data_IF_272344168249
#
_entry.id   IF_272344168249
#
_cell.length_a   1.000
_cell.length_b   1.000
_cell.length_c   1.000
_cell.angle_alpha   90.00
_cell.angle_beta   90.00
_cell.angle_gamma   90.00
#
_symmetry.space_group_name_H-M   'P 1'
#
loop_
_entity.id
_entity.type
_entity.pdbx_description
1 polymer ?
#
# COMPACT_ATOMS: atom_id res chain seq x y z
N UNK A 1 -4.32 -34.40 42.23
CA UNK A 1 -4.11 -32.90 42.53
C UNK A 1 -3.89 -31.97 40.85
N UNK A 2 -3.85 -32.67 39.74
CA UNK A 2 -3.76 -32.03 38.51
C UNK A 2 -5.45 -31.61 38.19
N UNK A 3 -6.26 -32.33 38.51
CA UNK A 3 -7.61 -32.01 38.44
C UNK A 3 -8.17 -30.25 38.89
N UNK A 4 -7.79 -30.36 40.18
CA UNK A 4 -7.84 -29.29 41.18
C UNK A 4 -7.37 -27.92 40.47
N UNK A 5 -6.39 -27.85 39.84
CA UNK A 5 -6.21 -26.69 38.96
C UNK A 5 -6.66 -26.65 38.05
N UNK A 6 -6.91 -27.46 36.72
CA UNK A 6 -8.16 -27.12 36.17
C UNK A 6 -9.55 -26.80 36.33
N UNK A 7 -10.23 -27.00 37.02
CA UNK A 7 -11.06 -26.85 37.82
C UNK A 7 -11.15 -25.13 38.20
N UNK A 8 -10.12 -24.82 38.88
CA UNK A 8 -9.61 -23.44 39.04
C UNK A 8 -9.62 -22.20 38.14
N UNK A 9 -9.23 -22.83 36.72
CA UNK A 9 -9.25 -22.04 36.20
C UNK A 9 -10.30 -21.59 35.01
N UNK A 10 -10.84 -22.96 34.97
CA UNK A 10 -12.64 -23.24 34.40
C UNK A 10 -13.59 -23.35 35.49
N UNK A 11 -13.00 -22.11 36.59
CA UNK A 11 -14.48 -22.19 37.69
C UNK A 11 -15.24 -20.81 36.71
N UNK A 12 -16.75 -20.91 36.43
CA UNK A 12 -17.50 -20.18 35.68
C UNK A 12 -17.79 -18.88 35.89
N UNK A 13 -16.43 -18.22 36.90
CA UNK A 13 -15.94 -16.85 37.03
C UNK A 13 -15.33 -16.52 35.87
N UNK A 14 -13.95 -17.48 35.79
CA UNK A 14 -12.68 -17.19 34.91
C UNK A 14 -13.38 -17.43 33.31
N UNK A 15 -13.69 -18.12 32.66
CA UNK A 15 -14.09 -18.81 31.77
C UNK A 15 -14.67 -17.76 31.05
N UNK A 16 -15.12 -16.33 31.14
CA UNK A 16 -15.40 -15.52 30.51
C UNK A 16 -14.09 -14.78 29.94
N UNK A 17 -13.05 -14.33 31.17
CA UNK A 17 -12.05 -13.90 30.83
C UNK A 17 -11.33 -14.79 29.85
N UNK A 18 -11.09 -16.34 29.94
CA UNK A 18 -10.31 -16.76 29.10
C UNK A 18 -10.96 -16.87 27.44
N UNK A 19 -12.46 -16.82 27.42
CA UNK A 19 -12.53 -16.31 25.95
C UNK A 19 -12.56 -14.99 25.41
N UNK A 20 -12.84 -13.90 26.21
CA UNK A 20 -11.99 -12.49 25.83
C UNK A 20 -10.62 -12.30 25.50
N UNK A 21 -9.67 -13.47 26.26
CA UNK A 21 -8.71 -13.30 25.81
C UNK A 21 -8.14 -14.51 24.09
N UNK A 22 -8.90 -15.68 24.24
CA UNK A 22 -8.94 -15.72 22.90
C UNK A 22 -9.39 -14.80 21.68
N UNK A 23 -10.52 -14.22 22.32
CA UNK A 23 -11.38 -13.12 20.93
C UNK A 23 -9.64 -11.89 20.65
N UNK A 24 -9.33 -11.63 21.63
CA UNK A 24 -8.02 -11.00 21.16
C UNK A 24 -7.07 -11.53 20.61
N UNK A 25 -6.48 -12.27 21.09
CA UNK A 25 -5.49 -13.08 20.24
C UNK A 25 -5.96 -13.56 18.53
N UNK A 26 -7.17 -13.76 18.17
CA UNK A 26 -7.99 -13.96 17.52
C UNK A 26 -7.73 -13.12 16.29
N UNK A 27 -8.55 -11.94 16.85
CA UNK A 27 -8.14 -10.49 16.76
C UNK A 27 -6.65 -9.42 15.77
N UNK A 28 -5.91 -10.12 16.91
CA UNK A 28 -4.42 -9.71 16.81
C UNK A 28 -3.60 -10.70 15.13
N UNK A 29 -4.21 -11.87 15.23
CA UNK A 29 -3.90 -12.69 14.21
C UNK A 29 -4.61 -12.14 13.15
N UNK A 30 -5.92 -12.01 13.09
CA UNK A 30 -6.49 -11.36 11.98
C UNK A 30 -5.72 -9.61 11.51
N UNK A 31 -5.30 -8.92 12.27
CA UNK A 31 -4.56 -7.50 11.70
C UNK A 31 -2.95 -8.32 11.58
N UNK A 32 -2.55 -9.11 11.66
CA UNK A 32 -1.11 -9.60 11.59
C UNK A 32 -1.68 -9.91 10.10
N UNK A 33 -2.38 -10.92 9.58
CA UNK A 33 -2.53 -10.79 8.37
C UNK A 33 -2.95 -9.69 7.30
N UNK A 34 -3.60 -9.26 8.13
CA UNK A 34 -4.05 -8.08 7.40
C UNK A 34 -3.02 -7.01 7.22
N UNK A 35 -1.63 -6.84 7.75
CA UNK A 35 -0.63 -6.29 7.70
C UNK A 35 0.21 -6.61 6.70
N UNK A 36 0.19 -8.34 6.49
CA UNK A 36 0.57 -9.40 4.95
C UNK A 36 0.16 -8.75 3.80
N UNK A 37 -1.10 -8.66 3.76
CA UNK A 37 -2.11 -8.37 2.61
C UNK A 37 -1.80 -6.80 2.41
N UNK A 38 -1.77 -5.83 2.99
CA UNK A 38 -1.19 -4.47 2.85
C UNK A 38 0.02 -4.59 2.33
N UNK A 39 0.83 -4.91 2.81
CA UNK A 39 2.23 -4.85 2.34
C UNK A 39 2.39 -5.56 0.63
N UNK A 40 1.54 -6.81 0.50
CA UNK A 40 1.41 -7.28 -0.29
C UNK A 40 0.90 -6.76 -1.51
N UNK A 41 -0.35 -5.60 -1.40
CA UNK A 41 -1.24 -4.45 -2.19
C UNK A 41 -0.10 -3.82 -2.78
N UNK A 42 0.73 -2.89 -1.63
CA UNK A 42 2.70 -1.86 -1.79
C UNK A 42 3.19 -2.23 -2.58
N UNK A 43 3.26 -3.49 -2.58
CA UNK A 43 4.63 -4.56 -3.40
C UNK A 43 4.12 -4.61 -4.75
N UNK A 44 2.62 -5.09 -5.11
CA UNK A 44 2.01 -5.07 -6.67
C UNK A 44 2.11 -3.79 -7.45
N UNK A 45 1.52 -2.30 -6.56
CA UNK A 45 1.96 -1.18 -7.17
C UNK A 45 3.52 -0.78 -7.26
N UNK A 46 4.17 -0.95 -6.20
CA UNK A 46 5.61 -0.54 -6.67
C UNK A 46 6.18 -1.18 -7.87
N UNK A 47 5.78 -2.68 -8.08
CA UNK A 47 6.27 -3.61 -9.11
C UNK A 47 5.84 -3.30 -10.41
N UNK A 48 4.15 -2.46 -10.77
CA UNK A 48 4.08 -1.87 -11.90
C UNK A 48 4.71 -0.30 -12.12
N UNK A 49 4.92 0.44 -10.88
CA UNK A 49 5.52 1.52 -10.86
C UNK A 49 6.63 1.32 -11.62
N UNK A 50 7.53 0.42 -10.86
CA UNK A 50 8.62 0.03 -11.42
C UNK A 50 8.71 -0.58 -13.25
N UNK A 51 7.94 -1.21 -13.38
CA UNK A 51 7.71 -1.66 -14.68
C UNK A 51 7.82 -0.31 -15.67
N UNK A 52 6.77 0.59 -15.37
CA UNK A 52 5.89 1.59 -16.20
C UNK A 52 7.46 2.11 -16.17
N UNK A 53 8.31 2.52 -15.51
CA UNK A 53 9.57 3.52 -14.86
C UNK A 53 10.90 2.72 -15.56
N UNK A 54 10.87 1.56 -15.88
CA UNK A 54 11.68 1.12 -16.92
C UNK A 54 11.53 0.53 -18.29
N UNK A 55 10.08 1.28 -18.99
CA UNK A 55 9.89 1.42 -20.20
C UNK A 55 10.81 2.23 -20.94
N UNK A 56 11.43 2.47 -22.18
CA UNK A 56 12.50 3.52 -22.77
C UNK A 56 11.14 4.88 -23.04
N UNK A 57 12.15 6.18 -22.37
CA UNK A 57 11.40 7.12 -22.10
C UNK A 57 10.21 7.52 -23.40
N UNK A 58 9.48 8.02 -23.85
CA UNK A 58 8.34 8.14 -24.85
C UNK A 58 9.14 9.45 -25.37
N UNK A 59 9.01 10.06 -26.38
CA UNK A 59 8.88 11.12 -26.78
C UNK A 59 7.79 12.09 -26.66
N UNK A 60 7.83 13.57 -26.31
CA UNK A 60 6.57 13.83 -26.32
C UNK A 60 5.28 14.19 -27.43
N UNK A 61 6.57 14.25 -28.30
CA UNK A 61 6.14 14.61 -29.72
C UNK A 61 5.37 13.47 -30.64
N UNK A 62 5.91 12.41 -30.09
CA UNK A 62 5.04 11.10 -30.61
C UNK A 62 3.64 10.58 -30.31
N UNK A 63 3.16 11.61 -28.87
CA UNK A 63 1.72 11.34 -28.12
C UNK A 63 1.06 11.69 -29.18
N UNK A 64 0.35 11.01 -29.95
CA UNK A 64 -0.62 11.42 -30.98
C UNK A 64 -1.49 11.42 -30.67
N UNK A 65 -1.99 10.88 -29.37
CA UNK A 65 -3.23 10.87 -29.03
C UNK A 65 -3.84 11.25 -27.38
N UNK A 66 -4.47 12.36 -27.37
CA UNK A 66 -4.86 12.65 -25.55
C UNK A 66 -5.53 11.12 -25.15
N UNK A 67 -6.11 10.24 -25.80
CA UNK A 67 -6.72 9.34 -25.09
C UNK A 67 -6.02 8.06 -24.20
N UNK A 68 -4.52 7.73 -24.70
CA UNK A 68 -4.13 6.85 -23.93
C UNK A 68 -2.70 7.89 -23.06
N UNK A 69 -3.32 8.95 -22.45
CA UNK A 69 -2.93 9.70 -21.46
C UNK A 69 -3.27 8.87 -20.20
N UNK A 70 -4.55 8.46 -19.80
CA UNK A 70 -4.66 7.65 -18.42
C UNK A 70 -3.90 6.67 -18.63
N UNK A 71 -3.49 5.90 -19.59
CA UNK A 71 -2.61 4.44 -20.19
C UNK A 71 -1.28 4.98 -19.56
N UNK A 72 -0.77 5.89 -19.26
CA UNK A 72 0.54 5.85 -19.73
C UNK A 72 1.33 6.67 -18.29
N UNK A 73 0.02 6.75 -17.29
CA UNK A 73 0.69 6.99 -15.84
C UNK A 73 1.78 6.46 -15.23
N UNK A 74 2.98 7.26 -14.82
CA UNK A 74 3.83 6.45 -14.36
C UNK A 74 4.85 6.19 -15.46
N UNK A 75 4.86 6.49 -16.48
CA UNK A 75 6.14 6.73 -17.99
C UNK A 75 6.95 7.87 -17.81
N UNK A 76 8.41 7.32 -18.10
CA UNK A 76 9.34 8.47 -18.58
C UNK A 76 8.64 8.96 -19.57
N UNK A 77 9.05 10.13 -19.64
CA UNK A 77 8.45 11.10 -20.88
C UNK A 77 10.11 12.22 -21.25
N UNK A 78 10.25 12.19 -22.30
CA UNK A 78 11.61 12.98 -22.43
C UNK A 78 10.88 13.95 -23.40
N UNK A 79 11.31 15.28 -22.83
CA UNK A 79 10.53 16.54 -23.68
C UNK A 79 11.84 17.23 -24.17
N UNK A 80 11.76 18.11 -25.24
CA UNK A 80 12.78 19.10 -25.88
C UNK A 80 12.31 20.17 -25.90
N UNK A 81 12.93 21.43 -25.36
CA UNK A 81 12.01 22.61 -24.97
C UNK A 81 12.90 23.81 -25.41
N UNK A 82 12.89 24.59 -24.64
CA UNK A 82 13.49 25.92 -24.55
C UNK A 82 13.01 26.30 -22.90
N UNK A 83 13.99 26.67 -22.20
CA UNK A 83 13.81 27.68 -20.90
C UNK A 83 13.15 28.32 -21.08
N UNK A 84 12.29 29.31 -20.75
CA UNK A 84 11.67 30.35 -20.19
C UNK A 84 11.70 30.68 -19.10
N UNK A 85 12.70 31.91 -19.10
CA UNK A 85 12.88 32.42 -17.91
C UNK A 85 11.63 33.43 -17.17
N UNK A 86 10.80 33.66 -17.85
CA UNK A 86 10.10 35.17 -17.62
C UNK A 86 8.84 34.93 -16.54
N UNK A 87 8.68 32.88 -17.10
CA UNK A 87 7.46 32.80 -16.07
C UNK A 87 7.62 31.27 -15.73
N UNK A 88 8.60 31.39 -14.64
CA UNK A 88 9.32 29.79 -13.59
C UNK A 88 8.06 29.37 -12.76
N UNK A 89 7.72 28.44 -12.55
CA UNK A 89 6.53 27.58 -11.85
C UNK A 89 7.65 26.94 -11.42
N UNK A 90 7.69 26.32 -9.70
CA UNK A 90 7.95 25.50 -8.93
C UNK A 90 7.29 24.23 -8.38
N UNK A 91 7.50 23.80 -9.34
CA UNK A 91 6.39 22.48 -8.97
C UNK A 91 7.09 21.99 -7.60
N UNK A 92 6.39 21.70 -6.60
CA UNK A 92 6.46 21.04 -5.71
C UNK A 92 6.23 19.76 -5.89
N UNK A 93 6.84 18.60 -6.15
CA UNK A 93 6.60 17.19 -5.87
C UNK A 93 5.51 16.63 -4.41
N UNK A 94 4.59 16.70 -4.59
CA UNK A 94 3.82 16.18 -3.38
C UNK A 94 3.65 14.62 -3.94
N UNK A 95 4.34 13.43 -3.42
CA UNK A 95 4.28 12.22 -3.12
C UNK A 95 2.94 11.92 -2.89
N UNK A 96 1.76 12.37 -3.77
CA UNK A 96 0.94 11.36 -2.98
C UNK A 96 0.77 10.15 -2.01
N UNK A 97 0.57 10.45 -1.10
CA UNK A 97 0.59 9.17 0.12
C UNK A 97 -0.80 8.00 -1.08
N UNK A 98 -0.76 7.61 -1.82
CA UNK A 98 -1.73 6.38 -2.30
C UNK A 98 -2.10 5.68 -1.40
N UNK A 99 -2.86 5.98 0.09
CA UNK A 99 -3.43 4.61 0.60
C UNK A 99 -4.71 4.84 0.26
N UNK A 100 -5.06 3.20 0.26
CA UNK A 100 -6.70 3.14 -0.32
C UNK A 100 -8.07 3.87 0.71
#
# INVERSE_FOLDING_TARGET
MLKTYLGMLFGRKHILKTIFILFVVALFIKLGFWQLDRLQWRRNLNAQLATQLAQPPTQINDLATPDNLLSMSDQKIAALGHFDYSEQLILKNQGGDVGP
#
